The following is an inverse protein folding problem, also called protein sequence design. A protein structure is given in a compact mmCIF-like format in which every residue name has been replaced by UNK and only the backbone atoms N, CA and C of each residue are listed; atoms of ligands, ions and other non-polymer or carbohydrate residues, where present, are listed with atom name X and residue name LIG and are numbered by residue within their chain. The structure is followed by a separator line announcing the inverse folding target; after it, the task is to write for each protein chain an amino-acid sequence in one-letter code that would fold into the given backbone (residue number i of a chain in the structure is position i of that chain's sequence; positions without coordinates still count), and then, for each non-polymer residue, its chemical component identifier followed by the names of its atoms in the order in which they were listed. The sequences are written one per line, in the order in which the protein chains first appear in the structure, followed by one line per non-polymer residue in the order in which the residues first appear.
data_IF_336285506338
#
_entry.id   IF_336285506338
#
_cell.length_a   1.000
_cell.length_b   1.000
_cell.length_c   1.000
_cell.angle_alpha   90.00
_cell.angle_beta   90.00
_cell.angle_gamma   90.00
#
_symmetry.space_group_name_H-M   'P 1'
#
loop_
_entity.id
_entity.type
_entity.pdbx_description
1 polymer ?
#
# COMPACT_ATOMS: atom_id res chain seq x y z
N UNK A 1 4.23 23.48 24.02
CA UNK A 1 4.35 23.68 22.52
C UNK A 1 5.45 22.41 21.88
N UNK A 2 4.66 21.58 21.03
CA UNK A 2 4.68 20.43 20.22
C UNK A 2 6.19 20.11 20.04
N UNK A 3 6.54 18.96 20.67
CA UNK A 3 8.18 18.98 20.40
C UNK A 3 8.13 18.00 18.95
N UNK A 4 8.83 18.80 18.55
CA UNK A 4 10.14 18.23 17.38
C UNK A 4 9.73 16.87 16.62
N UNK A 5 9.14 16.94 15.81
CA UNK A 5 9.00 15.34 14.95
C UNK A 5 10.60 15.44 14.21
N UNK A 6 11.52 15.32 14.18
CA UNK A 6 12.51 14.97 13.94
C UNK A 6 12.54 13.33 13.29
N UNK A 7 11.49 13.53 12.10
CA UNK A 7 12.03 12.26 10.83
C UNK A 7 13.34 11.48 11.16
N UNK A 8 13.68 10.78 11.80
CA UNK A 8 14.48 10.10 11.39
C UNK A 8 13.71 8.91 9.96
N UNK A 9 14.57 8.93 9.25
CA UNK A 9 13.71 8.58 7.84
C UNK A 9 14.30 6.64 7.81
N UNK A 10 14.42 6.11 8.54
CA UNK A 10 14.16 4.75 9.03
C UNK A 10 12.67 3.92 9.28
N UNK A 11 11.40 4.85 9.56
CA UNK A 11 10.61 4.43 9.92
C UNK A 11 10.25 3.78 8.51
N UNK A 12 10.07 2.12 7.82
CA UNK A 12 9.49 1.60 7.12
C UNK A 12 8.28 1.63 6.10
N UNK A 13 8.22 2.91 5.28
CA UNK A 13 6.99 3.39 5.11
C UNK A 13 7.15 3.15 3.60
N UNK A 14 6.07 1.92 3.42
CA UNK A 14 6.16 1.25 1.93
C UNK A 14 5.50 2.55 1.35
N UNK A 15 6.25 2.75 0.03
CA UNK A 15 5.08 3.73 -0.97
C UNK A 15 4.47 2.73 -2.16
N UNK A 16 3.19 2.84 -2.52
CA UNK A 16 3.50 2.14 -4.02
C UNK A 16 4.31 2.19 -5.13
N UNK A 17 4.76 1.56 -5.68
CA UNK A 17 5.99 1.46 -6.80
C UNK A 17 5.20 2.11 -8.04
N UNK A 18 6.01 2.53 -8.88
CA UNK A 18 4.81 3.12 -10.32
C UNK A 18 5.93 2.88 -11.33
N UNK A 19 5.54 1.67 -12.27
CA UNK A 19 6.39 1.38 -13.32
C UNK A 19 5.80 2.27 -15.01
N UNK A 20 7.15 3.11 -15.13
CA UNK A 20 7.24 4.17 -15.90
C UNK A 20 7.07 3.91 -17.03
N UNK A 21 7.57 2.38 -17.83
CA UNK A 21 7.32 2.01 -19.10
C UNK A 21 5.86 1.62 -19.09
N UNK A 22 5.57 0.87 -18.64
CA UNK A 22 3.60 0.78 -18.82
C UNK A 22 2.67 2.26 -18.52
N UNK A 23 3.74 3.50 -17.83
CA UNK A 23 2.90 4.35 -17.57
C UNK A 23 2.32 5.37 -18.40
N UNK A 24 1.05 5.62 -19.00
CA UNK A 24 0.63 6.65 -20.21
C UNK A 24 0.37 7.78 -20.23
N UNK A 25 0.37 8.18 -18.37
CA UNK A 25 0.31 9.23 -18.14
C UNK A 25 -0.65 9.83 -17.86
N UNK A 26 -2.43 8.66 -17.97
CA UNK A 26 -3.55 9.18 -17.78
C UNK A 26 -4.63 9.91 -16.34
N UNK A 27 -3.48 10.34 -15.88
CA UNK A 27 -3.87 10.69 -14.55
C UNK A 27 -4.69 9.84 -13.42
N UNK A 28 -5.17 8.80 -13.68
CA UNK A 28 -6.52 8.36 -12.88
C UNK A 28 -6.36 8.49 -11.51
N UNK A 29 -4.52 7.69 -11.32
CA UNK A 29 -4.30 7.68 -9.82
C UNK A 29 -3.91 9.23 -9.01
N UNK A 30 -3.84 9.96 -9.64
CA UNK A 30 -4.48 11.32 -9.02
C UNK A 30 -5.71 11.53 -8.81
N UNK A 31 -6.41 11.14 -10.18
CA UNK A 31 -8.24 11.61 -9.75
C UNK A 31 -8.68 11.05 -8.35
N UNK A 32 -8.42 9.46 -8.50
CA UNK A 32 -8.57 8.70 -7.19
C UNK A 32 -7.77 8.87 -5.83
N UNK A 33 -6.49 9.05 -5.65
CA UNK A 33 -6.31 9.32 -4.75
C UNK A 33 -6.95 10.08 -3.18
N UNK A 34 -7.89 9.96 -2.58
CA UNK A 34 -8.42 10.49 -1.56
C UNK A 34 -7.36 11.50 -0.59
N UNK A 35 -6.58 11.15 -0.76
CA UNK A 35 -5.63 12.39 0.41
C UNK A 35 -4.86 13.18 -0.87
N UNK A 36 -5.27 12.51 -1.58
CA UNK A 36 -4.14 13.64 -3.19
C UNK A 36 -2.73 13.26 -3.11
N UNK A 37 -2.23 12.54 -2.21
CA UNK A 37 -0.98 12.17 -1.97
C UNK A 37 -0.22 12.28 -3.24
N UNK A 38 -1.06 12.05 -4.80
CA UNK A 38 0.14 11.72 -5.65
C UNK A 38 -0.52 13.06 -6.75
N UNK A 39 0.74 13.46 -7.21
CA UNK A 39 0.58 14.62 -8.56
C UNK A 39 0.87 14.40 -9.98
N UNK A 40 0.23 15.06 -10.74
CA UNK A 40 1.08 14.79 -12.06
C UNK A 40 1.88 15.81 -12.48
N UNK A 41 3.25 15.40 -12.64
CA UNK A 41 4.81 16.42 -13.01
C UNK A 41 5.27 15.70 -14.31
N UNK A 42 5.34 16.20 -15.10
CA UNK A 42 5.94 16.09 -16.56
C UNK A 42 5.06 14.77 -17.40
N UNK A 43 4.02 15.19 -17.38
CA UNK A 43 2.97 13.95 -17.98
C UNK A 43 3.05 12.71 -17.18
N UNK A 44 4.21 12.26 -16.11
CA UNK A 44 3.78 11.29 -15.33
C UNK A 44 3.95 11.28 -13.61
N UNK A 45 2.60 10.48 -13.09
CA UNK A 45 2.36 10.68 -11.65
C UNK A 45 3.25 10.52 -10.70
N UNK A 46 3.66 11.35 -9.22
CA UNK A 46 4.80 11.25 -8.45
C UNK A 46 3.86 11.51 -7.17
N UNK A 47 4.55 10.37 -6.25
CA UNK A 47 4.17 10.52 -4.43
C UNK A 47 4.56 11.81 -4.19
N UNK A 48 4.09 12.55 -3.96
CA UNK A 48 4.59 14.41 -3.39
C UNK A 48 4.04 14.46 -2.00
N UNK A 49 3.15 13.92 -1.79
CA UNK A 49 2.81 14.47 -0.20
C UNK A 49 2.66 12.56 0.84
N UNK A 50 4.36 12.10 0.87
CA UNK A 50 4.70 10.97 1.02
C UNK A 50 3.52 10.79 2.58
N UNK A 51 3.67 11.76 3.73
CA UNK A 51 3.36 11.58 4.70
C UNK A 51 1.54 11.28 4.67
N UNK A 52 0.98 12.32 3.77
CA UNK A 52 -0.61 11.52 3.07
C UNK A 52 -0.92 10.26 2.62
N UNK A 53 -0.16 9.56 2.54
CA UNK A 53 -0.49 8.76 1.22
C UNK A 53 -0.47 7.34 2.36
N UNK A 54 -1.65 7.02 2.79
CA UNK A 54 -2.25 5.75 3.41
C UNK A 54 -2.36 4.49 3.65
N UNK A 55 -1.55 4.05 2.06
CA UNK A 55 -1.52 3.34 1.43
C UNK A 55 -2.86 2.36 1.80
N UNK A 56 -3.80 3.02 0.72
CA UNK A 56 -5.19 2.52 0.80
C UNK A 56 -5.63 1.90 -0.74
N UNK A 57 -4.58 1.80 -1.78
CA UNK A 57 -4.76 1.00 -2.90
C UNK A 57 -5.42 1.85 -3.63
N UNK A 58 -5.91 2.91 -3.64
CA UNK A 58 -7.09 3.72 -4.81
C UNK A 58 -6.39 3.94 -6.15
N UNK A 59 -4.67 4.13 -5.98
CA UNK A 59 -3.85 4.39 -7.23
C UNK A 59 -3.91 3.04 -8.03
N UNK A 60 -3.41 1.89 -7.71
CA UNK A 60 -2.93 0.74 -7.75
C UNK A 60 -4.69 0.33 -9.04
N UNK A 61 -6.06 0.23 -8.09
CA UNK A 61 -7.08 0.06 -8.85
C UNK A 61 -7.58 0.84 -9.29
N UNK A 62 -7.20 1.88 -9.62
CA UNK A 62 -7.60 2.86 -10.84
C UNK A 62 -6.61 2.90 -12.04
N UNK A 63 -5.53 2.20 -11.95
CA UNK A 63 -4.60 2.21 -12.86
C UNK A 63 -5.02 1.43 -14.13
N UNK A 64 -5.54 1.85 -15.35
CA UNK A 64 -5.75 0.91 -16.15
C UNK A 64 -4.63 -0.01 -16.70
N UNK A 65 -3.76 0.28 -16.42
CA UNK A 65 -1.88 0.16 -17.80
C UNK A 65 -1.54 -1.15 -16.76
N UNK A 66 -1.90 -1.24 -15.07
CA UNK A 66 -1.65 -1.67 -13.81
C UNK A 66 -0.12 -1.42 -14.12
N UNK A 67 0.46 -0.04 -13.64
CA UNK A 67 1.56 0.45 -13.47
C UNK A 67 2.13 1.09 -12.31
N UNK A 68 0.63 0.84 -11.54
CA UNK A 68 1.13 1.11 -10.24
C UNK A 68 1.31 -0.19 -9.08
N UNK A 69 1.86 -0.67 -8.14
CA UNK A 69 1.62 -2.01 -7.41
C UNK A 69 1.67 -1.10 -6.03
N UNK A 70 0.79 -2.31 -5.41
CA UNK A 70 1.45 -2.30 -3.80
C UNK A 70 1.77 -3.57 -3.01
N UNK A 71 2.92 -3.41 -2.54
CA UNK A 71 3.97 -4.82 -2.14
C UNK A 71 3.68 -4.66 -0.57
N UNK A 72 2.96 -5.85 -0.08
CA UNK A 72 3.08 -6.25 1.20
C UNK A 72 3.60 -7.86 1.56
N UNK A 73 4.55 -8.13 2.94
CA UNK A 73 4.22 -9.04 3.46
C UNK A 73 3.22 -9.73 3.61
N UNK A 74 2.64 -10.79 3.40
CA UNK A 74 1.79 -11.81 4.15
C UNK A 74 2.49 -12.57 5.43
N UNK A 75 2.46 -12.58 6.98
CA UNK A 75 2.20 -12.90 7.90
C UNK A 75 1.64 -14.08 7.96
N UNK A 76 1.48 -15.45 7.49
CA UNK A 76 0.51 -16.14 8.23
C UNK A 76 0.89 -16.64 9.72
N UNK A 77 0.34 -16.48 10.91
CA UNK A 77 0.27 -17.06 12.27
C UNK A 77 0.82 -18.40 12.22
N UNK A 78 1.92 -18.90 13.08
CA UNK A 78 1.98 -20.38 13.25
C UNK A 78 0.39 -21.45 13.42
N UNK A 79 0.70 -22.07 12.17
CA UNK A 79 -1.04 -22.88 12.93
C UNK A 79 -0.97 -23.31 14.59
N UNK A 80 -1.93 -23.30 15.12
CA UNK A 80 -2.28 -23.60 16.58
C UNK A 80 -2.35 -24.99 16.61
N UNK A 81 -1.24 -25.64 17.30
CA UNK A 81 -1.65 -27.08 17.49
C UNK A 81 -2.82 -27.36 17.96
N UNK A 82 -4.21 -27.99 16.96
CA UNK A 82 -5.15 -28.49 17.37
C UNK A 82 -5.14 -29.60 18.57
N UNK A 83 -5.93 -29.25 19.72
CA UNK A 83 -5.27 -30.39 20.88
C UNK A 83 -6.29 -31.92 19.34
N UNK A 84 -5.42 -33.07 20.25
CA UNK A 84 -5.84 -33.84 19.80
C UNK A 84 -7.31 -34.44 20.09
N UNK A 85 -8.53 -33.99 19.80
CA UNK A 85 -9.44 -33.87 20.15
C UNK A 85 -10.21 -35.83 20.43
N UNK A 86 -10.40 -36.25 21.78
CA UNK A 86 -10.61 -37.50 21.95
C UNK A 86 -11.95 -38.18 21.53
N UNK A 87 -11.21 -39.21 20.75
CA UNK A 87 -12.59 -39.52 19.96
C UNK A 87 -13.77 -39.80 20.92
N UNK A 88 -15.09 -39.02 20.72
CA UNK A 88 -16.30 -38.78 21.74
C UNK A 88 -16.68 -40.72 21.71
N UNK A 89 -16.54 -41.26 22.58
CA UNK A 89 -17.02 -42.55 22.89
C UNK A 89 -18.39 -42.66 22.61
N UNK A 90 -19.52 -43.32 21.46
CA UNK A 90 -20.63 -43.46 20.81
C UNK A 90 -20.87 -44.63 21.59
N UNK A 91 -21.48 -43.78 23.17
CA UNK A 91 -22.16 -45.23 23.55
C UNK A 91 -23.84 -45.61 22.95
#
# INVERSE_FOLDING_TARGET
MSHGWRRTLTDNWALPTIDLARCTGCGACVTYCPTRAVEMSHGRPRIVRIADCTYCGECEQACPEGAIGLGYKIVLPAPKKRGRRSPRKLT
#
